data_IF_488544485848
#
_entry.id   IF_488544485848
#
_cell.length_a   1.000
_cell.length_b   1.000
_cell.length_c   1.000
_cell.angle_alpha   90.00
_cell.angle_beta   90.00
_cell.angle_gamma   90.00
#
_symmetry.space_group_name_H-M   'P 1'
#
loop_
_entity.id
_entity.type
_entity.pdbx_description
1 polymer ?
#
# COMPACT_ATOMS: atom_id res chain seq x y z
N UNK A 1 -6.76 26.73 32.90
CA UNK A 1 -6.78 24.96 31.87
C UNK A 1 -6.51 24.88 30.62
N UNK A 2 -5.21 24.37 30.39
CA UNK A 2 -5.31 24.59 28.70
C UNK A 2 -6.18 23.32 28.09
N UNK A 3 -6.28 23.37 26.58
CA UNK A 3 -6.35 22.55 25.47
C UNK A 3 -5.17 21.32 25.37
N UNK A 4 -5.61 20.31 25.65
CA UNK A 4 -4.74 19.07 25.14
C UNK A 4 -4.99 18.28 23.86
N UNK A 5 -4.92 19.16 22.79
CA UNK A 5 -5.10 17.50 22.06
C UNK A 5 -4.66 16.70 21.28
N UNK A 6 -4.79 15.58 21.25
CA UNK A 6 -3.44 14.87 20.68
C UNK A 6 -2.69 15.11 19.14
N UNK A 7 -1.91 15.53 18.78
CA UNK A 7 -1.13 15.01 17.44
C UNK A 7 -1.43 14.92 16.86
N UNK A 8 -1.99 14.07 15.43
CA UNK A 8 -2.13 13.08 14.70
C UNK A 8 -0.62 12.75 14.46
N UNK A 9 -0.04 11.71 14.29
CA UNK A 9 1.53 11.29 14.44
C UNK A 9 1.88 11.84 13.21
N UNK A 10 2.96 12.50 13.26
CA UNK A 10 3.95 13.33 11.85
C UNK A 10 4.76 12.16 11.86
N UNK A 11 4.78 11.62 10.74
CA UNK A 11 5.59 10.27 9.95
C UNK A 11 7.17 11.11 10.78
N UNK A 12 7.67 9.64 11.49
CA UNK A 12 8.86 10.01 12.88
C UNK A 12 10.31 10.89 11.86
N UNK A 13 9.81 12.16 12.76
CA UNK A 13 11.36 13.14 12.19
C UNK A 13 12.33 12.16 12.98
N UNK A 14 13.79 12.12 11.86
CA UNK A 14 14.76 11.18 12.71
C UNK A 14 15.61 12.29 13.55
N UNK A 15 15.05 12.88 14.51
CA UNK A 15 16.03 13.44 15.29
C UNK A 15 17.50 12.69 15.79
N UNK A 16 18.68 13.12 15.36
CA UNK A 16 19.64 12.53 15.35
C UNK A 16 20.26 11.98 16.61
N UNK A 17 20.26 10.53 16.91
CA UNK A 17 21.41 10.03 17.54
C UNK A 17 21.31 8.39 18.30
N UNK A 18 20.89 7.49 17.07
CA UNK A 18 21.16 6.76 17.07
C UNK A 18 21.17 5.58 15.48
N UNK A 19 22.34 5.01 15.29
CA UNK A 19 22.73 4.42 14.47
C UNK A 19 21.99 2.46 14.53
N UNK A 20 20.71 2.39 13.83
CA UNK A 20 20.08 1.50 14.49
C UNK A 20 20.45 0.76 12.64
N UNK A 21 20.42 -0.77 12.58
CA UNK A 21 20.85 -1.64 11.85
C UNK A 21 19.86 -1.71 10.56
N UNK A 22 19.59 -1.56 9.45
CA UNK A 22 18.79 -1.19 8.31
C UNK A 22 17.91 -3.17 8.21
N UNK A 23 16.93 -3.32 8.72
CA UNK A 23 16.64 -5.00 8.95
C UNK A 23 15.63 -5.22 8.11
N UNK A 24 16.15 -6.34 6.87
CA UNK A 24 15.69 -7.03 5.88
C UNK A 24 14.55 -6.98 5.18
N UNK A 25 13.49 -7.19 6.19
CA UNK A 25 11.90 -7.28 6.11
C UNK A 25 11.38 -6.42 6.01
N UNK A 26 11.92 -5.30 6.04
CA UNK A 26 11.62 -3.80 5.81
C UNK A 26 11.21 -3.41 4.44
N UNK A 27 12.23 -4.27 3.55
CA UNK A 27 12.11 -4.31 2.11
C UNK A 27 11.59 -4.56 1.24
N UNK A 28 10.93 -4.00 0.04
CA UNK A 28 10.91 -4.59 -0.64
C UNK A 28 11.36 -4.83 -2.30
N UNK A 29 12.43 -4.22 -2.00
CA UNK A 29 13.72 -4.08 -2.64
C UNK A 29 15.07 -4.54 -2.24
N UNK A 30 15.90 -5.62 -2.63
CA UNK A 30 17.00 -5.73 -2.60
C UNK A 30 17.85 -4.83 -2.54
N UNK A 31 18.15 -3.92 -3.72
CA UNK A 31 19.17 -2.97 -3.79
C UNK A 31 18.94 -1.72 -3.02
N UNK A 32 17.71 -1.27 -2.17
CA UNK A 32 17.47 -0.69 -0.99
C UNK A 32 18.35 -0.91 -0.07
N UNK A 33 17.92 -2.07 0.19
CA UNK A 33 18.11 -2.98 1.58
C UNK A 33 19.68 -2.79 1.03
N UNK A 34 20.69 -3.14 0.59
CA UNK A 34 21.88 -3.03 0.10
C UNK A 34 22.70 -1.97 0.60
N UNK A 35 21.74 -0.65 -0.38
CA UNK A 35 22.28 0.31 -0.37
C UNK A 35 22.49 1.01 1.54
N UNK A 36 21.26 0.36 2.22
CA UNK A 36 20.67 1.12 3.77
C UNK A 36 22.00 0.17 4.22
N UNK A 37 22.01 -0.87 4.05
CA UNK A 37 23.48 -1.36 4.98
C UNK A 37 24.75 -1.34 4.71
N UNK A 38 25.23 -0.53 3.45
CA UNK A 38 26.79 -0.48 2.92
C UNK A 38 26.91 0.93 3.95
N UNK A 39 25.62 2.19 3.66
CA UNK A 39 25.97 3.14 4.38
C UNK A 39 25.56 3.25 5.67
N UNK A 40 24.79 2.14 6.29
CA UNK A 40 24.96 2.06 7.80
C UNK A 40 26.45 1.31 8.25
N UNK A 41 27.03 0.04 7.75
CA UNK A 41 28.50 -0.17 7.62
C UNK A 41 29.80 1.19 7.76
N UNK A 42 29.41 2.17 6.62
CA UNK A 42 30.23 3.33 6.49
C UNK A 42 29.82 3.94 7.71
N UNK A 43 28.85 4.38 8.22
CA UNK A 43 28.76 5.49 9.49
C UNK A 43 29.47 4.67 10.39
N UNK A 44 28.70 3.15 10.99
CA UNK A 44 29.41 2.58 12.12
C UNK A 44 30.46 2.36 12.18
N UNK A 45 31.72 2.48 10.94
CA UNK A 45 33.24 2.61 10.67
C UNK A 45 33.62 3.67 10.80
N UNK A 46 33.24 4.67 10.44
CA UNK A 46 33.72 5.77 10.59
C UNK A 46 35.11 6.27 11.88
N UNK A 47 36.07 6.39 11.75
CA UNK A 47 37.25 6.23 12.63
C UNK A 47 37.64 5.28 13.12
N UNK A 48 37.43 3.83 12.50
CA UNK A 48 38.38 2.77 12.46
C UNK A 48 39.51 2.92 11.26
N UNK A 49 40.24 2.10 11.84
CA UNK A 49 41.27 1.93 11.28
C UNK A 49 41.45 1.52 10.02
N UNK A 50 40.61 0.24 9.68
CA UNK A 50 39.92 0.20 8.38
C UNK A 50 38.33 0.71 7.68
N UNK A 51 38.05 1.86 7.82
CA UNK A 51 36.74 2.65 7.62
C UNK A 51 36.17 1.80 6.39
N UNK A 52 34.78 1.18 6.72
CA UNK A 52 34.32 0.27 5.47
C UNK A 52 33.68 0.58 3.96
N UNK A 53 34.21 -0.30 2.76
CA UNK A 53 34.02 -0.04 1.75
C UNK A 53 33.48 -0.98 0.38
N UNK A 54 33.29 -0.92 -0.91
CA UNK A 54 32.84 -2.07 -1.71
C UNK A 54 34.32 -3.15 -1.64
N UNK A 55 35.33 -2.57 -1.50
CA UNK A 55 36.53 -3.60 -1.60
C UNK A 55 36.26 -4.62 -0.19
N UNK A 56 36.04 -3.70 1.35
CA UNK A 56 36.05 -4.70 2.44
C UNK A 56 34.86 -5.73 2.10
N UNK A 57 33.70 -4.80 1.76
CA UNK A 57 32.30 -6.33 1.05
C UNK A 57 32.65 -6.91 0.73
N UNK A 58 33.38 -6.83 -1.01
CA UNK A 58 33.56 -7.56 -1.94
C UNK A 58 34.40 -9.13 -1.16
N UNK A 59 35.70 -8.30 -0.58
CA UNK A 59 36.23 -9.48 0.28
C UNK A 59 35.49 -10.67 0.95
N UNK A 60 34.76 -9.93 1.94
CA UNK A 60 34.16 -10.82 2.93
C UNK A 60 33.01 -11.51 2.10
N UNK A 61 32.93 -11.21 1.02
CA UNK A 61 32.00 -11.81 -0.42
C UNK A 61 32.94 -13.13 -0.59
N UNK A 62 33.98 -12.96 -0.43
CA UNK A 62 35.15 -13.50 -1.54
C UNK A 62 34.84 -13.59 -2.76
N UNK A 63 34.57 -12.02 -3.16
CA UNK A 63 34.34 -11.36 -4.19
C UNK A 63 35.63 -10.79 -5.38
N UNK A 64 36.26 -11.57 -6.18
CA UNK A 64 37.39 -10.86 -6.90
C UNK A 64 37.06 -9.13 -7.28
N UNK A 65 35.99 -9.09 -7.90
CA UNK A 65 35.78 -7.88 -7.96
C UNK A 65 35.23 -6.43 -6.95
N UNK A 66 36.25 -5.31 -6.78
CA UNK A 66 36.36 -4.53 -5.90
C UNK A 66 34.86 -3.79 -5.82
N UNK A 67 34.37 -3.56 -6.91
CA UNK A 67 33.17 -2.34 -6.86
C UNK A 67 32.16 -3.41 -7.15
N UNK A 68 32.23 -4.95 -6.84
CA UNK A 68 30.81 -5.50 -7.20
C UNK A 68 29.42 -5.02 -6.53
N UNK A 69 29.62 -5.21 -5.48
CA UNK A 69 28.26 -4.18 -4.92
C UNK A 69 27.93 -3.21 -4.83
N UNK A 70 28.70 -2.39 -5.26
CA UNK A 70 28.42 -0.81 -6.34
C UNK A 70 27.38 -1.11 -7.79
N UNK A 71 28.24 -2.17 -8.40
CA UNK A 71 27.17 -2.26 -9.19
C UNK A 71 25.79 -2.88 -9.39
N UNK A 72 25.96 -3.61 -8.32
CA UNK A 72 24.59 -4.03 -7.83
C UNK A 72 23.60 -3.29 -7.22
N UNK A 73 23.80 -2.17 -6.53
CA UNK A 73 23.03 -1.36 -6.00
C UNK A 73 23.23 -0.39 -6.93
N UNK A 74 23.92 0.13 -8.03
CA UNK A 74 23.67 1.19 -9.13
C UNK A 74 22.81 0.14 -10.14
N UNK A 75 22.25 -0.96 -9.82
CA UNK A 75 21.23 -1.24 -10.65
C UNK A 75 22.12 -2.05 -12.27
N UNK A 76 23.48 -1.90 -12.10
CA UNK A 76 23.99 -2.15 -13.53
C UNK A 76 24.36 -3.77 -13.53
N UNK A 77 23.98 -4.71 -12.51
CA UNK A 77 24.23 -6.03 -12.78
C UNK A 77 22.76 -6.61 -11.43
N UNK A 78 22.81 -8.21 -12.26
CA UNK A 78 21.85 -8.72 -11.30
C UNK A 78 22.13 -9.44 -10.43
N UNK A 79 22.23 -10.48 -9.33
CA UNK A 79 22.67 -11.07 -8.61
C UNK A 79 21.83 -13.32 -8.81
N UNK A 80 23.18 -13.63 -9.13
CA UNK A 80 22.42 -15.21 -9.30
C UNK A 80 22.63 -15.79 -7.96
N UNK A 81 21.96 -16.91 -7.68
CA UNK A 81 21.73 -17.91 -6.34
C UNK A 81 23.11 -18.00 -6.04
N UNK A 82 24.34 -18.26 -6.52
CA UNK A 82 25.77 -18.16 -6.04
C UNK A 82 26.02 -17.19 -5.02
N UNK A 83 25.79 -16.17 -6.24
CA UNK A 83 26.07 -14.66 -5.28
C UNK A 83 24.86 -14.36 -4.44
N UNK A 84 23.78 -14.88 -4.45
CA UNK A 84 23.26 -14.71 -3.25
C UNK A 84 23.53 -15.27 -1.96
N UNK A 85 24.39 -16.36 -2.07
CA UNK A 85 24.41 -17.15 -0.79
C UNK A 85 25.95 -16.27 -0.25
N UNK A 86 27.02 -16.04 -1.29
CA UNK A 86 27.75 -15.41 -0.85
C UNK A 86 27.98 -14.02 -0.65
N UNK A 87 26.73 -13.19 -0.54
CA UNK A 87 26.21 -11.88 0.03
C UNK A 87 25.83 -12.07 0.85
N UNK A 88 24.87 -12.98 1.32
CA UNK A 88 24.21 -13.75 2.50
C UNK A 88 25.30 -13.92 3.75
N UNK A 89 26.50 -14.67 3.26
CA UNK A 89 28.03 -14.62 4.55
C UNK A 89 28.47 -13.40 4.55
N UNK A 90 28.43 -12.07 3.63
CA UNK A 90 28.97 -11.37 3.80
C UNK A 90 28.24 -9.87 4.75
N UNK A 91 26.54 -10.31 4.72
CA UNK A 91 26.03 -9.46 5.35
C UNK A 91 26.24 -10.51 6.85
N UNK A 92 26.34 -11.16 7.00
CA UNK A 92 26.29 -11.61 8.48
C UNK A 92 25.07 -12.44 8.52
N UNK A 93 24.38 -12.76 7.97
CA UNK A 93 23.35 -13.63 7.57
C UNK A 93 23.06 -15.46 7.88
N UNK A 94 21.83 -15.38 9.37
CA UNK A 94 21.39 -16.99 9.65
C UNK A 94 21.40 -17.03 7.82
N UNK A 95 20.49 -18.59 8.41
CA UNK A 95 20.14 -19.33 7.14
C UNK A 95 18.40 -19.48 6.68
N UNK A 96 17.67 -18.78 7.78
CA UNK A 96 16.45 -17.91 7.52
C UNK A 96 16.61 -16.65 6.48
N UNK A 97 17.43 -15.13 7.13
CA UNK A 97 17.72 -14.28 6.79
C UNK A 97 18.24 -14.45 5.12
N UNK A 98 19.10 -15.71 4.62
CA UNK A 98 19.30 -16.13 4.01
C UNK A 98 18.72 -16.49 2.80
N UNK A 99 17.07 -17.18 3.36
CA UNK A 99 16.34 -17.39 2.61
C UNK A 99 15.39 -16.60 2.07
N UNK A 100 15.11 -15.22 2.91
CA UNK A 100 14.33 -14.33 2.91
C UNK A 100 15.15 -13.47 1.82
N UNK A 101 16.64 -12.88 2.14
CA UNK A 101 17.38 -12.44 0.92
C UNK A 101 17.28 -13.35 -0.34
N UNK A 102 17.35 -14.29 -0.71
CA UNK A 102 16.89 -15.11 -1.68
C UNK A 102 15.40 -14.78 -2.48
N UNK A 103 14.51 -14.94 -1.47
CA UNK A 103 13.23 -14.89 -2.08
C UNK A 103 13.05 -13.37 -2.46
N UNK A 104 13.55 -12.26 -1.77
CA UNK A 104 13.69 -10.89 -2.19
C UNK A 104 14.47 -10.63 -3.36
N UNK A 105 15.12 -11.31 -3.66
CA UNK A 105 15.94 -11.12 -5.11
C UNK A 105 15.15 -11.70 -6.57
N UNK A 106 15.08 -13.07 -5.68
CA UNK A 106 14.28 -13.56 -6.69
C UNK A 106 12.68 -12.93 -7.23
N UNK A 107 11.93 -12.54 -6.16
CA UNK A 107 10.91 -11.75 -6.53
C UNK A 107 11.19 -10.11 -7.64
N UNK A 108 12.39 -9.55 -6.86
CA UNK A 108 12.81 -8.10 -7.52
C UNK A 108 13.15 -8.52 -8.92
N UNK A 109 13.72 -10.01 -9.29
CA UNK A 109 14.40 -9.70 -10.45
C UNK A 109 13.80 -10.60 -11.38
N UNK A 110 12.21 -11.42 -10.94
CA UNK A 110 11.39 -11.66 -11.93
C UNK A 110 11.07 -10.59 -12.71
N UNK A 111 11.08 -11.64 -14.46
CA UNK A 111 10.36 -9.91 -15.17
C UNK A 111 9.01 -10.56 -15.60
N UNK A 112 8.75 -12.24 -15.51
CA UNK A 112 7.57 -12.63 -15.88
C UNK A 112 6.55 -11.95 -14.31
N UNK A 113 5.37 -11.94 -15.02
CA UNK A 113 4.06 -11.47 -13.27
C UNK A 113 3.74 -12.61 -12.72
N UNK A 114 3.64 -14.42 -13.17
CA UNK A 114 3.17 -14.96 -12.44
C UNK A 114 4.71 -15.43 -11.93
N UNK A 115 5.87 -15.68 -11.83
CA UNK A 115 7.01 -15.59 -11.18
C UNK A 115 7.31 -14.73 -10.11
N UNK A 116 7.06 -13.47 -10.41
CA UNK A 116 7.04 -12.42 -9.68
C UNK A 116 5.92 -12.33 -8.49
N UNK A 117 4.90 -12.97 -8.58
CA UNK A 117 3.57 -13.29 -7.44
C UNK A 117 3.66 -14.65 -6.80
N UNK A 118 4.29 -15.83 -7.43
CA UNK A 118 5.08 -16.97 -6.89
C UNK A 118 6.15 -16.65 -5.29
N UNK A 119 6.91 -15.44 -6.28
CA UNK A 119 7.97 -15.30 -4.86
C UNK A 119 7.53 -14.34 -3.66
N UNK A 120 6.37 -13.29 -4.31
CA UNK A 120 5.60 -12.74 -3.39
C UNK A 120 5.12 -13.04 -2.47
N UNK A 121 4.19 -13.94 -2.81
CA UNK A 121 3.87 -15.09 -1.68
C UNK A 121 4.71 -16.18 -0.67
N UNK A 122 5.78 -16.95 -1.50
CA UNK A 122 6.65 -17.50 -0.40
C UNK A 122 7.59 -16.37 0.34
N UNK A 123 7.75 -15.22 -0.29
CA UNK A 123 8.27 -14.31 0.93
C UNK A 123 7.72 -13.61 1.84
N UNK A 124 6.62 -13.30 1.84
CA UNK A 124 4.93 -13.24 2.60
C UNK A 124 5.37 -14.52 3.75
N UNK A 125 5.04 -15.81 3.48
CA UNK A 125 5.25 -17.00 4.18
C UNK A 125 6.10 -16.50 4.95
N UNK A 126 7.40 -16.43 4.23
CA UNK A 126 8.51 -16.97 5.00
C UNK A 126 8.67 -15.92 5.81
N UNK A 127 8.18 -14.92 5.95
CA UNK A 127 8.33 -13.65 6.93
C UNK A 127 8.11 -13.87 8.25
N UNK A 128 6.53 -13.98 8.00
CA UNK A 128 5.32 -14.49 9.35
C UNK A 128 5.85 -15.78 9.27
N UNK A 129 6.60 -17.08 9.00
CA UNK A 129 7.04 -17.89 9.15
C UNK A 129 8.26 -17.17 10.65
N UNK A 130 8.76 -16.79 10.62
CA UNK A 130 10.18 -15.93 10.90
C UNK A 130 9.35 -15.06 12.40
N UNK A 131 8.73 -14.27 12.31
CA UNK A 131 7.78 -13.82 13.26
C UNK A 131 7.20 -14.59 14.45
N UNK A 132 6.46 -15.91 13.68
CA UNK A 132 6.06 -16.67 14.84
C UNK A 132 6.88 -17.25 15.56
N UNK A 133 8.34 -17.84 14.57
CA UNK A 133 9.28 -18.46 15.68
C UNK A 133 10.30 -17.40 16.81
N UNK A 134 10.02 -15.63 16.24
CA UNK A 134 10.73 -15.35 17.48
C UNK A 134 9.65 -14.96 18.66
N UNK A 135 8.80 -14.90 18.45
CA UNK A 135 7.19 -14.71 19.45
C UNK A 135 7.21 -13.15 19.09
N UNK A 136 7.65 -12.48 18.01
CA UNK A 136 7.35 -11.17 17.73
C UNK A 136 6.16 -10.99 17.30
N UNK A 137 5.53 -11.92 16.45
CA UNK A 137 3.78 -12.41 16.34
C UNK A 137 3.45 -13.25 17.68
N UNK A 138 2.52 -13.18 18.37
CA UNK A 138 2.21 -13.91 19.36
C UNK A 138 1.42 -15.23 19.09
N UNK A 139 1.66 -16.38 18.53
CA UNK A 139 0.86 -17.23 17.99
C UNK A 139 -0.70 -17.19 17.89
N UNK A 140 -1.09 -17.23 19.56
CA UNK A 140 -2.26 -17.22 19.58
C UNK A 140 -3.07 -15.97 18.98
N UNK A 141 -2.53 -14.61 18.77
CA UNK A 141 -2.87 -13.62 17.95
C UNK A 141 -2.62 -13.62 16.66
N UNK A 142 -1.86 -14.54 16.05
CA UNK A 142 -1.87 -15.41 14.31
C UNK A 142 -2.45 -15.95 13.95
N UNK A 143 -3.01 -17.06 14.85
CA UNK A 143 -3.99 -18.03 14.74
C UNK A 143 -5.38 -17.42 14.76
N UNK A 144 -5.64 -16.23 15.56
CA UNK A 144 -6.88 -15.21 15.25
C UNK A 144 -7.28 -14.76 14.04
N UNK A 145 -5.80 -14.93 13.21
CA UNK A 145 -6.17 -13.82 12.19
C UNK A 145 -6.60 -14.52 10.82
N UNK A 146 -8.02 -13.60 10.74
CA UNK A 146 -8.91 -14.15 9.60
C UNK A 146 -8.37 -14.88 8.43
N UNK A 147 -7.82 -16.06 7.88
CA UNK A 147 -7.70 -16.48 6.63
C UNK A 147 -8.72 -15.51 5.40
N UNK A 148 -8.15 -15.88 4.22
CA UNK A 148 -9.22 -15.18 3.11
C UNK A 148 -10.57 -16.30 3.33
N UNK A 149 -9.93 -17.23 3.40
CA UNK A 149 -11.05 -18.72 3.53
C UNK A 149 -12.12 -18.00 4.70
N UNK A 150 -12.04 -17.59 5.79
CA UNK A 150 -13.07 -17.74 6.73
C UNK A 150 -13.58 -16.39 6.41
N UNK A 151 -13.13 -15.21 5.66
CA UNK A 151 -14.40 -14.67 5.11
C UNK A 151 -15.14 -14.66 4.28
N UNK A 152 -14.75 -15.69 3.17
CA UNK A 152 -15.20 -16.07 2.61
C UNK A 152 -16.07 -17.37 2.81
N UNK A 153 -16.02 -17.85 3.82
CA UNK A 153 -16.90 -18.87 4.32
C UNK A 153 -18.14 -18.11 5.16
N UNK A 154 -17.62 -17.24 6.04
CA UNK A 154 -18.58 -15.90 6.84
C UNK A 154 -19.47 -15.94 5.69
N UNK A 155 -19.19 -14.87 4.78
CA UNK A 155 -19.80 -14.85 3.61
C UNK A 155 -20.90 -15.68 2.97
N UNK A 156 -20.56 -17.04 2.59
CA UNK A 156 -21.14 -18.32 1.86
C UNK A 156 -22.39 -18.16 2.90
N UNK A 157 -22.52 -18.45 4.02
CA UNK A 157 -23.75 -18.30 4.78
C UNK A 157 -25.00 -18.01 4.06
N UNK A 158 -24.61 -16.56 3.81
CA UNK A 158 -26.11 -15.79 3.13
C UNK A 158 -25.50 -16.46 1.44
N UNK A 159 -25.07 -17.06 1.26
CA UNK A 159 -24.90 -17.60 -0.29
C UNK A 159 -26.02 -19.08 -0.33
N UNK A 160 -26.94 -19.00 -1.28
CA UNK A 160 -28.03 -20.12 -1.03
C UNK A 160 -27.00 -21.43 -1.77
N UNK A 161 -28.22 -22.62 -1.30
CA UNK A 161 -27.43 -24.04 -1.62
C UNK A 161 -26.15 -24.63 -1.02
N UNK A 162 -25.70 -24.08 -0.02
CA UNK A 162 -23.97 -24.33 0.44
C UNK A 162 -24.19 -25.10 1.64
N UNK A 163 -24.05 -26.31 1.52
CA UNK A 163 -23.71 -27.24 2.22
C UNK A 163 -22.19 -26.78 3.33
N UNK A 164 -22.23 -26.95 4.52
CA UNK A 164 -20.79 -26.55 5.88
C UNK A 164 -20.14 -27.95 5.76
N UNK A 165 -19.60 -28.91 5.09
CA UNK A 165 -18.94 -29.67 5.15
C UNK A 165 -17.41 -29.15 4.24
N UNK A 166 -16.57 -29.85 4.64
CA UNK A 166 -14.73 -30.02 4.16
C UNK A 166 -14.87 -29.86 2.36
N UNK A 167 -15.69 -30.86 2.22
CA UNK A 167 -15.75 -31.30 0.93
C UNK A 167 -16.25 -30.17 -0.09
N UNK A 168 -17.89 -30.08 0.14
CA UNK A 168 -18.67 -29.44 -0.33
C UNK A 168 -17.59 -27.85 -0.28
N UNK A 169 -17.05 -27.27 0.96
CA UNK A 169 -16.65 -25.88 1.01
C UNK A 169 -15.56 -26.00 0.03
N UNK A 170 -14.76 -27.27 0.02
CA UNK A 170 -13.27 -27.27 -0.96
C UNK A 170 -14.02 -26.75 -2.78
N UNK A 171 -14.84 -27.80 -3.24
CA UNK A 171 -15.43 -27.41 -4.28
C UNK A 171 -16.10 -26.06 -4.89
N UNK A 172 -16.65 -25.58 -4.10
CA UNK A 172 -16.93 -23.97 -3.82
C UNK A 172 -16.24 -23.28 -3.55
N UNK A 173 -15.27 -23.59 -3.20
CA UNK A 173 -13.70 -22.68 -3.00
C UNK A 173 -12.69 -22.89 -4.00
N UNK A 174 -12.93 -23.83 -5.28
CA UNK A 174 -12.64 -24.50 -6.08
C UNK A 174 -11.26 -25.08 -5.94
N UNK A 175 -11.29 -25.20 -5.24
CA UNK A 175 -9.87 -25.81 -4.37
C UNK A 175 -8.46 -25.06 -3.92
N UNK A 176 -9.18 -23.69 -3.88
CA UNK A 176 -7.75 -22.55 -3.91
C UNK A 176 -7.55 -22.38 -2.32
N UNK A 177 -8.30 -23.52 -1.32
CA UNK A 177 -8.14 -23.41 0.01
C UNK A 177 -7.64 -25.05 0.35
N UNK A 178 -6.80 -25.17 1.25
CA UNK A 178 -6.82 -27.41 1.63
C UNK A 178 -7.80 -27.71 2.93
N UNK A 179 -8.27 -28.58 2.63
CA UNK A 179 -9.27 -29.20 3.69
C UNK A 179 -8.59 -28.72 5.22
N UNK A 180 -7.54 -28.63 5.59
CA UNK A 180 -7.31 -28.38 6.54
C UNK A 180 -7.65 -26.98 7.06
N UNK A 181 -7.11 -26.13 6.22
CA UNK A 181 -7.44 -24.45 5.97
C UNK A 181 -8.89 -24.22 6.25
N UNK A 182 -9.70 -25.02 5.96
CA UNK A 182 -11.08 -24.58 5.71
C UNK A 182 -11.78 -25.26 6.92
N UNK A 183 -10.83 -26.33 7.08
CA UNK A 183 -12.01 -26.98 8.92
C UNK A 183 -11.50 -25.66 9.83
N UNK A 184 -9.64 -25.66 9.79
CA UNK A 184 -9.75 -24.57 11.01
C UNK A 184 -10.55 -22.71 10.52
N UNK A 185 -10.86 -22.44 9.53
CA UNK A 185 -11.67 -21.36 9.50
C UNK A 185 -13.11 -21.62 9.89
N UNK A 186 -14.14 -22.78 9.59
CA UNK A 186 -15.07 -22.98 9.74
C UNK A 186 -15.02 -23.58 11.38
N UNK A 187 -13.93 -23.66 12.18
CA UNK A 187 -14.10 -24.15 13.49
C UNK A 187 -13.71 -22.65 14.19
N UNK A 188 -12.68 -22.16 13.97
CA UNK A 188 -12.60 -20.25 14.41
C UNK A 188 -13.69 -19.79 14.26
N UNK A 189 -14.67 -19.71 13.31
CA UNK A 189 -15.71 -18.94 13.30
C UNK A 189 -17.20 -19.41 14.02
N UNK A 190 -17.41 -20.54 14.36
CA UNK A 190 -17.64 -21.38 15.27
C UNK A 190 -17.83 -21.19 16.86
N UNK A 191 -16.04 -21.13 16.82
CA UNK A 191 -15.70 -20.89 18.39
C UNK A 191 -15.30 -19.75 18.79
N UNK A 192 -15.10 -18.05 17.74
CA UNK A 192 -15.23 -17.07 18.12
C UNK A 192 -17.00 -16.62 18.81
N UNK A 193 -17.67 -17.86 17.79
CA UNK A 193 -18.97 -17.44 18.14
C UNK A 193 -19.59 -16.36 16.85
N UNK A 194 -18.96 -16.28 16.00
CA UNK A 194 -19.26 -15.42 14.68
C UNK A 194 -20.57 -16.33 13.59
N UNK A 195 -20.26 -17.66 14.12
CA UNK A 195 -21.50 -18.12 13.54
C UNK A 195 -21.58 -19.53 14.38
N UNK A 196 -23.04 -19.96 13.96
CA UNK A 196 -23.18 -20.87 14.79
C UNK A 196 -24.22 -21.62 13.91
N UNK A 197 -24.12 -23.46 14.92
CA UNK A 197 -25.09 -24.41 13.91
C UNK A 197 -26.40 -24.18 14.73
N UNK A 198 -27.69 -24.19 13.91
CA UNK A 198 -29.17 -24.11 14.13
C UNK A 198 -29.45 -25.52 15.33
N UNK A 199 -29.64 -25.38 16.52
CA UNK A 199 -30.21 -26.92 17.08
C UNK A 199 -31.21 -27.99 16.55
N UNK A 200 -32.06 -26.84 16.02
CA UNK A 200 -33.07 -27.66 15.15
C UNK A 200 -32.85 -28.24 13.92
N UNK A 201 -32.60 -27.10 12.90
CA UNK A 201 -31.93 -27.75 11.47
C UNK A 201 -30.58 -27.69 11.30
N UNK A 202 -29.44 -27.81 12.44
CA UNK A 202 -28.30 -27.89 11.94
C UNK A 202 -27.69 -27.22 10.98
N UNK A 203 -28.18 -26.44 10.57
CA UNK A 203 -27.52 -25.28 9.36
C UNK A 203 -26.73 -24.00 10.28
N UNK A 204 -25.73 -24.47 9.75
CA UNK A 204 -25.23 -23.04 9.65
C UNK A 204 -25.70 -21.78 9.69
N UNK A 205 -25.46 -20.93 11.00
CA UNK A 205 -26.15 -19.62 10.98
C UNK A 205 -25.21 -18.19 11.52
N UNK A 206 -25.23 -17.29 11.14
CA UNK A 206 -24.20 -15.80 10.96
C UNK A 206 -24.91 -15.72 12.69
N UNK A 207 -24.27 -15.71 13.79
CA UNK A 207 -25.08 -15.06 15.65
C UNK A 207 -25.34 -13.64 14.96
N UNK A 208 -26.30 -13.26 16.01
CA UNK A 208 -26.73 -11.88 15.77
C UNK A 208 -25.92 -10.94 16.82
N UNK A 209 -24.23 -11.31 17.10
CA UNK A 209 -23.24 -10.82 17.81
C UNK A 209 -23.34 -9.25 16.99
N UNK A 210 -23.24 -8.28 17.94
CA UNK A 210 -22.42 -6.96 17.41
C UNK A 210 -20.54 -7.59 17.41
N UNK A 211 -20.43 -7.42 16.42
CA UNK A 211 -19.04 -8.27 16.20
C UNK A 211 -17.81 -6.98 17.32
N UNK A 212 -17.35 -7.63 18.48
CA UNK A 212 -16.80 -6.63 19.65
C UNK A 212 -15.58 -6.46 18.43
N UNK A 213 -15.26 -5.30 17.90
CA UNK A 213 -14.14 -4.23 17.17
C UNK A 213 -12.65 -4.83 17.75
N UNK A 214 -11.77 -5.34 17.10
CA UNK A 214 -10.82 -5.86 17.62
C UNK A 214 -9.81 -4.67 17.83
N UNK A 215 -9.64 -3.98 18.46
CA UNK A 215 -8.91 -3.26 19.36
C UNK A 215 -7.16 -3.56 18.92
N UNK A 216 -6.91 -2.59 17.94
CA UNK A 216 -5.60 -2.82 17.13
C UNK A 216 -5.61 -4.03 16.72
N UNK A 217 -5.65 -4.58 15.36
CA UNK A 217 -5.09 -5.29 14.40
C UNK A 217 -3.66 -5.23 13.95
N UNK A 218 -2.74 -5.81 14.00
CA UNK A 218 -1.44 -5.40 13.51
C UNK A 218 -1.30 -5.72 11.94
N UNK A 219 -0.57 -3.52 11.41
CA UNK A 219 -0.53 -3.48 10.34
C UNK A 219 0.08 -4.61 9.41
N UNK A 220 0.43 -5.53 9.78
CA UNK A 220 0.98 -7.08 9.12
C UNK A 220 0.25 -7.84 8.49
N UNK A 221 -0.89 -8.19 9.30
CA UNK A 221 -2.15 -9.03 9.32
C UNK A 221 -2.77 -8.35 8.17
N UNK A 222 -3.06 -7.12 8.32
CA UNK A 222 -3.98 -6.15 7.26
C UNK A 222 -3.24 -6.37 5.76
N UNK A 223 -2.13 -6.36 5.78
CA UNK A 223 -1.09 -6.36 4.54
C UNK A 223 -1.22 -8.04 4.20
N UNK A 224 -0.95 -8.56 5.40
CA UNK A 224 -1.27 -9.96 4.80
C UNK A 224 -2.49 -10.26 3.93
N UNK A 225 -3.15 -10.04 4.65
CA UNK A 225 -4.39 -10.77 3.82
C UNK A 225 -5.14 -9.90 2.97
N UNK A 226 -4.87 -8.44 2.77
CA UNK A 226 -4.88 -7.65 1.48
C UNK A 226 -4.26 -8.43 0.12
N UNK A 227 -2.95 -8.67 0.62
CA UNK A 227 -2.03 -9.40 -0.62
C UNK A 227 -2.56 -10.86 -1.00
N UNK A 228 -3.20 -11.41 0.02
CA UNK A 228 -4.44 -12.80 -0.05
C UNK A 228 -5.24 -12.52 -1.29
N UNK A 229 -6.42 -11.59 -0.64
CA UNK A 229 -7.02 -11.13 -2.06
C UNK A 229 -6.90 -10.47 -3.01
N UNK A 230 -5.93 -9.70 -2.97
CA UNK A 230 -5.70 -9.69 -4.13
C UNK A 230 -5.07 -10.32 -5.21
N UNK A 231 -4.46 -11.54 -4.51
CA UNK A 231 -4.10 -12.73 -5.22
C UNK A 231 -5.28 -13.86 -6.27
N UNK A 232 -6.20 -13.55 -5.25
CA UNK A 232 -7.58 -14.43 -5.75
C UNK A 232 -7.72 -13.35 -7.26
N UNK A 233 -7.94 -11.63 -6.97
CA UNK A 233 -8.25 -11.25 -7.80
C UNK A 233 -7.00 -11.53 -9.36
N UNK A 234 -6.06 -11.88 -9.07
CA UNK A 234 -5.17 -11.69 -9.93
C UNK A 234 -5.10 -13.02 -11.18
N UNK A 235 -5.46 -14.36 -10.02
CA UNK A 235 -6.06 -15.90 -10.46
C UNK A 235 -7.38 -15.51 -11.18
N UNK A 236 -8.03 -14.76 -11.25
CA UNK A 236 -9.42 -14.43 -11.49
C UNK A 236 -9.21 -13.62 -13.09
N UNK A 237 -8.10 -13.36 -13.37
CA UNK A 237 -8.00 -12.82 -14.78
C UNK A 237 -7.58 -14.04 -15.76
N UNK A 238 -6.99 -14.85 -15.18
CA UNK A 238 -6.61 -16.32 -15.74
C UNK A 238 -7.56 -17.36 -15.80
N UNK A 239 -8.23 -17.60 -15.12
CA UNK A 239 -9.35 -18.45 -14.14
C UNK A 239 -11.18 -18.19 -14.73
N UNK A 240 -11.39 -16.99 -14.64
CA UNK A 240 -12.74 -16.50 -15.12
C UNK A 240 -12.59 -15.68 -16.27
N UNK A 241 -13.81 -16.11 -17.19
CA UNK A 241 -14.63 -15.32 -17.77
C UNK A 241 -14.95 -14.48 -17.89
N UNK A 242 -14.75 -13.49 -19.20
CA UNK A 242 -14.58 -11.88 -18.81
C UNK A 242 -16.18 -11.28 -18.49
N UNK A 243 -16.89 -12.14 -18.59
CA UNK A 243 -18.47 -12.36 -18.37
C UNK A 243 -18.98 -12.14 -16.95
N UNK A 244 -18.32 -13.10 -16.37
CA UNK A 244 -18.09 -13.15 -14.60
C UNK A 244 -17.43 -12.45 -13.90
N UNK A 245 -16.80 -11.03 -14.30
CA UNK A 245 -15.63 -10.59 -13.49
C UNK A 245 -15.81 -9.31 -14.35
N UNK A 246 -15.46 -7.88 -13.45
CA UNK A 246 -15.27 -6.66 -13.66
C UNK A 246 -14.32 -6.12 -13.40
N UNK A 247 -13.16 -5.55 -14.38
CA UNK A 247 -11.93 -5.21 -14.36
C UNK A 247 -11.38 -4.09 -14.88
N UNK A 248 -11.90 -2.68 -14.43
CA UNK A 248 -11.70 -1.40 -14.71
C UNK A 248 -10.59 -1.17 -14.47
N UNK A 249 -9.48 0.07 -14.82
CA UNK A 249 -8.80 0.46 -14.69
C UNK A 249 -8.59 2.00 -15.44
N UNK A 250 -7.82 2.85 -14.28
CA UNK A 250 -8.05 3.97 -14.89
C UNK A 250 -6.15 4.74 -14.36
N UNK A 251 -5.67 5.40 -14.76
CA UNK A 251 -4.47 6.07 -14.60
C UNK A 251 -4.42 7.68 -14.90
N UNK A 252 -4.22 8.38 -13.45
CA UNK A 252 -4.43 10.00 -13.92
C UNK A 252 -3.50 10.34 -12.38
N UNK A 253 -3.01 11.61 -12.69
CA UNK A 253 -2.26 12.50 -12.51
C UNK A 253 -3.39 13.61 -10.99
N UNK A 254 -2.80 13.22 -9.77
CA UNK A 254 -3.27 13.58 -8.78
C UNK A 254 -2.72 14.72 -8.28
N UNK A 255 -3.33 15.86 -7.17
CA UNK A 255 -2.71 16.38 -6.28
C UNK A 255 -2.65 15.86 -4.90
N UNK A 256 -2.52 16.02 -3.63
CA UNK A 256 -2.81 15.70 -2.56
C UNK A 256 -4.36 15.89 -2.26
N UNK A 257 -4.62 16.85 -2.79
CA UNK A 257 -6.13 17.00 -2.14
C UNK A 257 -6.99 16.01 -3.17
N UNK A 258 -7.19 16.04 -3.93
CA UNK A 258 -8.12 15.06 -5.06
C UNK A 258 -7.80 13.72 -4.84
N UNK A 259 -6.52 12.99 -4.33
CA UNK A 259 -5.99 11.55 -3.75
C UNK A 259 -6.90 11.53 -2.68
N UNK A 260 -6.89 12.07 -1.27
CA UNK A 260 -7.90 11.80 -0.39
C UNK A 260 -9.09 12.46 -0.76
N UNK A 261 -9.40 12.95 -1.44
CA UNK A 261 -11.09 13.15 -2.07
C UNK A 261 -11.62 11.77 -2.17
N UNK A 262 -10.67 11.05 -3.66
CA UNK A 262 -11.20 9.68 -3.95
C UNK A 262 -11.04 9.00 -3.09
N UNK A 263 -9.88 8.68 -2.18
CA UNK A 263 -9.95 7.76 -1.19
C UNK A 263 -10.95 8.23 -0.45
N UNK A 264 -11.86 8.98 -0.18
CA UNK A 264 -12.92 9.27 0.98
C UNK A 264 -14.52 9.03 0.25
N UNK A 265 -14.21 8.73 -1.53
CA UNK A 265 -15.68 8.73 -1.99
C UNK A 265 -15.43 7.29 -2.15
N UNK A 266 -14.37 6.20 -2.74
CA UNK A 266 -13.70 4.75 -2.81
C UNK A 266 -13.95 4.72 -1.14
N UNK A 267 -13.89 4.45 -0.22
CA UNK A 267 -14.50 4.21 1.37
C UNK A 267 -16.03 4.37 1.40
N UNK A 268 -16.74 5.34 1.07
CA UNK A 268 -18.31 5.77 1.01
C UNK A 268 -18.81 4.71 -0.08
N UNK A 269 -18.18 4.13 -0.80
CA UNK A 269 -18.93 3.74 -1.79
C UNK A 269 -18.90 2.22 -1.52
N UNK A 270 -17.24 1.64 -1.36
CA UNK A 270 -17.24 -0.04 -0.19
C UNK A 270 -18.35 0.21 0.75
N UNK A 271 -17.90 1.31 1.95
CA UNK A 271 -19.97 1.26 3.03
C UNK A 271 -21.06 1.28 2.24
N UNK A 272 -21.25 2.19 1.10
CA UNK A 272 -22.59 1.34 0.87
C UNK A 272 -22.96 0.21 0.10
N UNK A 273 -21.99 -0.08 -1.01
CA UNK A 273 -22.22 -1.52 -1.14
C UNK A 273 -22.46 -3.04 -0.17
N UNK A 274 -21.63 -2.69 0.79
CA UNK A 274 -21.86 -3.66 1.94
C UNK A 274 -23.19 -3.51 2.69
N UNK A 275 -23.61 -2.11 3.21
CA UNK A 275 -24.45 -1.94 3.91
C UNK A 275 -25.82 -2.43 2.40
N UNK A 276 -25.85 -2.25 1.92
CA UNK A 276 -27.28 -2.64 0.61
C UNK A 276 -27.14 -3.91 0.39
N UNK A 277 -25.72 -4.68 0.26
CA UNK A 277 -25.51 -5.95 0.31
C UNK A 277 -26.08 -6.73 1.77
N UNK A 278 -25.82 -6.50 2.73
CA UNK A 278 -26.46 -7.32 4.00
C UNK A 278 -27.83 -7.01 4.11
N UNK A 279 -28.59 -5.74 3.59
CA UNK A 279 -30.02 -5.50 3.51
C UNK A 279 -30.66 -6.28 2.56
N UNK A 280 -29.98 -6.44 1.40
CA UNK A 280 -30.17 -7.69 0.50
C UNK A 280 -30.61 -9.43 1.64
N UNK A 281 -29.34 -9.62 2.03
CA UNK A 281 -29.10 -11.04 2.63
C UNK A 281 -30.40 -10.96 3.82
N UNK A 282 -30.82 -9.53 4.06
CA UNK A 282 -32.30 -10.03 5.04
C UNK A 282 -33.12 -10.62 4.68
N UNK A 283 -32.95 -10.56 3.33
CA UNK A 283 -34.96 -10.69 2.70
C UNK A 283 -34.11 -12.33 1.73
N UNK A 284 -33.23 -12.31 0.94
CA UNK A 284 -32.91 -13.33 0.18
C UNK A 284 -31.11 -14.10 -0.09
N UNK A 285 -30.80 -15.05 0.18
CA UNK A 285 -29.84 -15.23 -0.53
C UNK A 285 -29.34 -14.98 -1.75
N UNK A 286 -28.07 -14.66 -1.47
CA UNK A 286 -27.20 -14.51 -2.90
C UNK A 286 -26.81 -16.42 -3.92
N UNK A 287 -26.57 -15.86 -4.96
CA UNK A 287 -26.16 -17.26 -5.81
C UNK A 287 -24.73 -17.14 -5.70
N UNK A 288 -23.97 -16.63 -5.30
CA UNK A 288 -22.39 -16.55 -5.40
C UNK A 288 -21.80 -15.74 -4.36
N UNK A 289 -21.05 -15.87 -3.95
CA UNK A 289 -19.61 -14.82 -2.73
C UNK A 289 -19.12 -14.41 -3.64
N UNK A 290 -19.15 -13.27 -4.25
CA UNK A 290 -17.72 -12.54 -4.59
C UNK A 290 -16.80 -11.20 -4.21
N UNK A 291 -15.33 -11.32 -4.54
CA UNK A 291 -14.55 -10.54 -3.68
C UNK A 291 -14.24 -8.91 -4.79
N UNK A 292 -15.22 -8.35 -3.92
CA UNK A 292 -14.85 -6.70 -4.46
C UNK A 292 -13.09 -6.33 -4.41
N UNK A 293 -12.44 -6.03 -4.96
CA UNK A 293 -11.02 -5.55 -4.48
C UNK A 293 -11.63 -3.93 -5.02
N UNK A 294 -11.38 -2.93 -4.29
CA UNK A 294 -10.50 -1.33 -4.65
C UNK A 294 -9.21 -1.04 -4.46
N UNK A 295 -8.46 -0.44 -5.12
CA UNK A 295 -7.04 -0.13 -4.80
C UNK A 295 -6.85 1.53 -5.83
N UNK A 296 -6.12 2.12 -5.22
CA UNK A 296 -5.73 3.52 -5.45
C UNK A 296 -4.29 4.07 -4.72
N UNK A 297 -3.55 3.60 -5.74
CA UNK A 297 -1.87 4.03 -5.08
C UNK A 297 -1.18 4.86 -5.81
N UNK A 298 0.03 5.51 -5.26
CA UNK A 298 0.88 6.17 -6.23
C UNK A 298 1.64 4.68 -7.14
N UNK A 299 1.78 5.35 -8.26
CA UNK A 299 3.00 4.56 -9.44
C UNK A 299 4.05 5.27 -9.82
N UNK A 300 4.32 6.61 -9.33
CA UNK A 300 4.90 6.86 -9.25
C UNK A 300 5.72 8.26 -8.14
N UNK A 301 6.78 8.41 -7.71
CA UNK A 301 7.31 9.59 -6.68
C UNK A 301 6.82 10.70 -6.98
N UNK A 302 6.25 11.31 -6.22
CA UNK A 302 6.83 12.90 -6.52
C UNK A 302 7.66 13.31 -7.11
N UNK A 303 7.49 14.34 -8.04
CA UNK A 303 8.59 15.33 -8.45
C UNK A 303 9.54 16.37 -7.37
N UNK A 304 10.62 15.78 -6.29
CA UNK A 304 11.13 17.07 -5.70
C UNK A 304 11.17 17.93 -6.38
N UNK A 305 10.85 19.10 -6.22
CA UNK A 305 11.23 20.65 -6.80
C UNK A 305 12.45 20.50 -7.56
N UNK A 306 12.52 20.68 -8.84
CA UNK A 306 13.95 21.18 -8.89
C UNK A 306 14.77 22.18 -8.54
N UNK A 307 15.61 22.28 -7.40
CA UNK A 307 16.09 23.33 -7.54
C UNK A 307 16.03 24.04 -8.36
N UNK A 308 15.68 25.50 -8.50
CA UNK A 308 15.89 26.27 -9.77
C UNK A 308 17.03 26.77 -9.78
N UNK A 309 17.77 26.10 -10.43
CA UNK A 309 19.48 26.68 -10.92
C UNK A 309 18.70 27.72 -11.75
N UNK A 310 19.69 28.92 -11.00
CA UNK A 310 19.64 30.24 -11.53
C UNK A 310 19.17 30.77 -12.90
N UNK A 311 17.74 30.79 -13.30
CA UNK A 311 17.77 30.74 -15.10
C UNK A 311 18.56 32.34 -15.61
N UNK A 312 19.80 31.82 -15.87
CA UNK A 312 20.42 32.47 -16.54
C UNK A 312 19.46 33.21 -17.83
N UNK A 313 19.74 34.68 -17.32
CA UNK A 313 19.16 35.61 -17.86
C UNK A 313 19.34 35.74 -19.52
N UNK A 314 18.33 34.97 -20.27
CA UNK A 314 18.57 35.14 -21.76
C UNK A 314 19.03 36.31 -21.83
N UNK A 315 20.41 36.62 -22.73
CA UNK A 315 21.78 37.90 -23.27
C UNK A 315 20.56 38.20 -24.19
N UNK A 316 19.02 38.72 -24.41
CA UNK A 316 18.21 39.18 -25.29
C UNK A 316 17.59 40.31 -24.51
N UNK A 317 18.12 40.53 -23.38
CA UNK A 317 18.11 42.44 -23.02
C UNK A 317 19.09 43.45 -23.87
N UNK A 318 18.86 43.53 -25.24
CA UNK A 318 19.23 44.30 -25.88
C UNK A 318 18.92 45.85 -25.25
N UNK A 319 19.68 46.48 -24.75
CA UNK A 319 19.50 47.98 -24.64
C UNK A 319 19.09 48.78 -26.17
N UNK A 320 17.85 48.50 -26.70
CA UNK A 320 17.11 49.38 -27.12
C UNK A 320 17.72 51.30 -27.14
N UNK A 321 18.38 51.63 -27.84
CA UNK A 321 18.82 53.08 -27.14
C UNK A 321 18.04 54.23 -27.35
N UNK A 322 17.90 55.42 -27.37
CA UNK A 322 17.03 56.40 -27.84
C UNK A 322 17.24 56.22 -29.20
N UNK A 323 16.00 56.42 -29.97
CA UNK A 323 15.62 56.83 -31.16
C UNK A 323 15.30 58.09 -31.45
N UNK A 324 16.30 59.20 -31.62
CA UNK A 324 15.81 60.81 -31.94
C UNK A 324 15.44 60.93 -33.60
N UNK A 325 13.88 60.91 -33.61
CA UNK A 325 13.72 61.00 -34.69
C UNK A 325 13.22 62.63 -35.10
N UNK A 326 14.07 63.08 -36.30
CA UNK A 326 14.04 64.27 -36.98
C UNK A 326 13.13 64.22 -37.63
N UNK A 327 12.40 65.72 -38.23
CA UNK A 327 11.12 65.75 -38.34
C UNK A 327 11.06 66.31 -40.11
N UNK A 328 10.52 65.30 -41.00
CA UNK A 328 10.23 66.09 -42.04
C UNK A 328 9.26 67.27 -41.89
N UNK A 329 8.92 67.78 -43.21
CA UNK A 329 8.33 69.09 -43.05
C UNK A 329 6.43 69.12 -43.84
N UNK A 330 5.95 70.06 -43.89
CA UNK A 330 5.08 70.60 -44.81
C UNK A 330 3.17 69.68 -44.47
N UNK A 331 2.73 70.69 -43.40
CA UNK A 331 1.15 71.05 -43.91
C UNK A 331 0.39 69.95 -43.67
N UNK A 332 -0.79 70.99 -43.08
CA UNK A 332 -2.08 70.23 -41.75
C UNK A 332 -3.46 69.94 -42.60
N UNK A 333 -4.22 69.37 -41.90
CA UNK A 333 -5.74 69.63 -40.83
C UNK A 333 -6.44 68.88 -40.10
N UNK A 334 -6.57 69.14 -39.07
CA UNK A 334 -8.25 69.07 -38.72
C UNK A 334 -8.25 67.68 -37.99
N UNK A 335 -9.15 67.47 -36.96
CA UNK A 335 -9.52 68.15 -36.05
C UNK A 335 -10.18 67.37 -34.41
N UNK A 336 -10.44 67.97 -33.60
CA UNK A 336 -11.63 67.44 -32.57
C UNK A 336 -10.59 66.30 -31.23
N UNK A 337 -11.15 66.09 -30.13
CA UNK A 337 -10.79 65.24 -28.90
C UNK A 337 -12.15 65.11 -27.96
N UNK A 338 -11.85 64.45 -26.68
CA UNK A 338 -12.10 64.24 -25.61
C UNK A 338 -13.42 63.60 -25.43
N UNK A 339 -14.03 63.45 -24.28
CA UNK A 339 -13.13 63.01 -23.03
C UNK A 339 -14.09 61.50 -22.39
N UNK A 340 -13.36 60.98 -21.17
CA UNK A 340 -13.55 59.90 -20.34
C UNK A 340 -14.95 59.86 -19.22
N UNK A 341 -15.57 59.13 -18.51
CA UNK A 341 -15.83 59.23 -17.06
C UNK A 341 -16.42 57.82 -16.62
N UNK A 342 -15.63 57.99 -15.61
CA UNK A 342 -16.45 57.54 -13.99
C UNK A 342 -16.52 56.22 -13.66
N UNK A 343 -16.38 56.01 -12.56
CA UNK A 343 -16.68 54.84 -11.30
C UNK A 343 -17.79 54.14 -10.58
N UNK A 344 -18.02 53.78 -9.68
CA UNK A 344 -18.00 52.69 -8.83
C UNK A 344 -18.59 51.50 -8.31
N UNK A 345 -18.38 51.06 -7.40
CA UNK A 345 -19.41 50.20 -5.88
C UNK A 345 -20.17 48.93 -6.82
N UNK A 346 -19.98 48.08 -5.35
CA UNK A 346 -20.64 46.86 -4.78
C UNK A 346 -21.96 46.87 -4.09
N UNK A 347 -22.38 46.27 -3.05
CA UNK A 347 -21.88 44.28 -3.09
C UNK A 347 -23.56 43.69 -2.38
N UNK A 348 -23.72 42.37 -1.84
CA UNK A 348 -24.76 41.99 -1.03
C UNK A 348 -24.55 40.82 -0.07
N UNK A 349 -25.06 40.48 1.17
CA UNK A 349 -25.69 39.35 2.01
C UNK A 349 -26.42 38.39 1.14
N UNK A 350 -27.22 37.30 2.01
CA UNK A 350 -26.81 36.77 3.52
C UNK A 350 -27.44 35.07 3.36
N UNK A 351 -27.07 34.21 4.42
CA UNK A 351 -27.95 34.19 5.93
C UNK A 351 -27.72 32.56 6.31
N UNK A 352 -27.85 32.57 7.66
CA UNK A 352 -27.68 30.99 8.47
C UNK A 352 -29.08 30.70 8.19
N UNK A 353 -28.73 28.95 8.74
CA UNK A 353 -29.91 28.70 9.59
C UNK A 353 -29.10 27.46 10.48
N UNK A 354 -29.75 26.67 11.46
CA UNK A 354 -29.12 25.15 11.92
C UNK A 354 -30.14 24.36 12.37
N UNK A 355 -30.44 22.74 13.21
CA UNK A 355 -29.50 22.52 13.65
C UNK A 355 -29.58 21.17 13.80
N UNK A 356 -29.23 20.42 15.08
CA UNK A 356 -30.05 19.14 15.54
C UNK A 356 -30.05 17.68 14.48
N UNK A 357 -28.70 16.96 14.86
CA UNK A 357 -28.93 15.61 14.93
C UNK A 357 -27.44 14.96 15.89
N UNK A 358 -27.87 14.48 17.10
CA UNK A 358 -26.71 14.47 17.87
C UNK A 358 -27.22 12.79 18.62
N UNK A 359 -26.06 11.55 18.53
CA UNK A 359 -26.29 10.76 19.12
C UNK A 359 -24.80 9.67 18.64
N UNK A 360 -24.34 9.13 19.79
CA UNK A 360 -23.57 7.92 19.90
C UNK A 360 -23.30 7.19 18.70
N UNK A 361 -21.40 7.37 19.57
CA UNK A 361 -20.59 7.08 18.18
C UNK A 361 -20.45 5.42 18.11
N UNK A 362 -19.79 4.56 17.39
CA UNK A 362 -18.67 3.11 17.38
C UNK A 362 -18.58 3.33 15.90
N UNK A 363 -17.15 2.02 16.17
CA UNK A 363 -16.72 1.48 14.50
C UNK A 363 -15.73 2.46 13.78
N UNK A 364 -14.52 2.53 14.01
CA UNK A 364 -13.79 2.84 12.89
C UNK A 364 -12.72 1.83 12.64
N UNK A 365 -13.46 0.73 13.26
CA UNK A 365 -12.18 -0.53 13.51
C UNK A 365 -12.02 -1.73 12.69
N UNK A 366 -13.11 -1.67 11.42
CA UNK A 366 -12.69 -2.67 10.48
C UNK A 366 -11.67 -2.33 9.20
N UNK A 367 -10.65 -1.35 9.45
CA UNK A 367 -9.43 -0.64 8.96
C UNK A 367 -9.64 0.14 7.86
N UNK A 368 -9.45 1.64 8.02
CA UNK A 368 -9.82 2.44 7.40
C UNK A 368 -9.59 2.67 5.60
#
# INVERSE_FOLDING_TARGET
MQHNQPEFGKGKEISTSSLVPPVLSDYMNYREYLAAFYQFKRKSSKGSLRAYNYAVFSAAANIKSPNYLKMIIEGKRNLSDDMIGKFGKALGFNKEQTEEFRLLVQFTQAMDPADRNMYLKKMSEHRVAGKLKSGEIDRKSFEKVPNWVAWIIYAMVDQDGVAFDTASLKNLLRGKASEDEIENALNTLITSGDLRRDEVTGEIKKARSLTESPEDIPVALVRKLQSQLMYLGLESIYQDQPTEREFGTLTMSLTKAEFEEIKFKLRQMRKGLNKDNSIARMKSKGERVYQLNIQLFPVTNAVNGIETAPMMQSALDVKNGVIVETTPEVAPAMAAAAPQAKQPEQPKERSNVSSLAATAASAADLFR
#
